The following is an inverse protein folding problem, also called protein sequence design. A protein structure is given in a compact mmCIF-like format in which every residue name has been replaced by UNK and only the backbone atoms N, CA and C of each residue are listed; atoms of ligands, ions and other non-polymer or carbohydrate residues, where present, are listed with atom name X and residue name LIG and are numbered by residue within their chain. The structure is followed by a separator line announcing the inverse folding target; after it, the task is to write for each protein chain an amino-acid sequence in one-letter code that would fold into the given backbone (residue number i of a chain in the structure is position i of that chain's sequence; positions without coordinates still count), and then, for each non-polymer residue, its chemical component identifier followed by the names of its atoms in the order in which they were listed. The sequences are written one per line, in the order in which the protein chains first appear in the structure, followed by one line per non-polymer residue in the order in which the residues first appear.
data_IF_732820475780
#
_entry.id   IF_732820475780
#
_cell.length_a   1.000
_cell.length_b   1.000
_cell.length_c   1.000
_cell.angle_alpha   90.00
_cell.angle_beta   90.00
_cell.angle_gamma   90.00
#
_symmetry.space_group_name_H-M   'P 1'
#
loop_
_entity.id
_entity.type
_entity.pdbx_description
1 polymer ?
#
# COMPACT_ATOMS: atom_id res chain seq x y z
N UNK A 1 -5.18 4.96 10.12
CA UNK A 1 -5.18 4.67 8.55
C UNK A 1 -4.05 5.71 8.19
N UNK A 2 -3.05 4.70 7.16
CA UNK A 2 -2.10 5.91 6.61
C UNK A 2 -2.31 5.89 5.11
N UNK A 3 -2.33 6.84 4.96
CA UNK A 3 -2.08 6.91 3.31
C UNK A 3 -0.90 7.21 2.73
N UNK A 4 -0.71 6.48 1.54
CA UNK A 4 0.68 7.23 0.97
C UNK A 4 0.70 7.63 -0.73
N UNK A 5 1.06 8.41 -1.05
CA UNK A 5 1.10 8.40 -2.59
C UNK A 5 1.78 7.73 -3.54
N UNK A 6 1.22 6.83 -4.33
CA UNK A 6 2.35 6.11 -4.81
C UNK A 6 3.70 6.31 -6.03
N UNK A 7 3.58 7.48 -6.11
CA UNK A 7 4.70 8.65 -6.49
C UNK A 7 5.82 9.14 -5.49
N UNK A 8 5.04 8.83 -4.64
CA UNK A 8 6.35 9.01 -3.05
C UNK A 8 7.31 7.07 -2.67
N UNK A 9 6.29 6.37 -3.25
CA UNK A 9 6.71 4.72 -2.66
C UNK A 9 7.68 4.37 -3.71
N UNK A 10 6.64 4.30 -5.14
CA UNK A 10 7.48 3.77 -6.25
C UNK A 10 7.94 4.88 -7.54
N UNK A 11 8.59 3.62 -8.37
CA UNK A 11 8.72 4.39 -9.40
C UNK A 11 8.03 4.88 -10.46
N UNK A 12 7.90 5.12 -11.99
CA UNK A 12 6.51 5.29 -12.29
C UNK A 12 6.44 4.25 -13.16
N UNK A 13 4.86 3.35 -13.31
CA UNK A 13 5.02 2.41 -13.30
C UNK A 13 5.59 0.97 -12.92
N UNK A 14 5.79 0.95 -11.88
CA UNK A 14 6.66 0.15 -11.24
C UNK A 14 5.76 -0.61 -9.85
N UNK A 15 6.69 -1.29 -9.60
CA UNK A 15 6.01 -2.11 -8.14
C UNK A 15 7.31 -1.66 -7.20
N UNK A 16 8.33 -1.54 -7.72
CA UNK A 16 9.37 -1.59 -6.77
C UNK A 16 9.95 -0.35 -6.05
N UNK A 17 9.91 -0.64 -4.61
CA UNK A 17 10.01 0.91 -4.04
C UNK A 17 11.38 1.58 -4.17
N UNK A 18 11.24 2.68 -4.43
CA UNK A 18 12.32 3.55 -4.14
C UNK A 18 12.94 4.01 -3.26
N UNK A 19 14.36 4.61 -3.26
CA UNK A 19 15.27 4.71 -2.03
C UNK A 19 14.13 5.64 -1.03
N UNK A 20 13.41 6.60 -1.14
CA UNK A 20 12.52 7.57 -0.54
C UNK A 20 11.40 6.73 -0.02
N UNK A 21 11.05 5.74 -0.89
CA UNK A 21 9.86 4.76 -0.35
C UNK A 21 10.29 4.36 0.49
N UNK A 22 11.40 3.39 0.71
CA UNK A 22 11.80 3.05 1.66
C UNK A 22 11.79 3.27 2.95
N UNK A 23 12.49 4.70 2.47
CA UNK A 23 12.58 5.58 4.41
C UNK A 23 11.59 5.54 4.81
N UNK A 24 10.49 6.10 3.99
CA UNK A 24 8.95 6.13 4.59
C UNK A 24 8.52 5.22 5.03
N UNK A 25 8.60 4.15 4.47
CA UNK A 25 7.87 2.77 4.76
C UNK A 25 8.94 1.88 6.78
N UNK A 26 10.09 1.93 6.49
CA UNK A 26 11.16 2.45 7.75
C UNK A 26 10.39 2.92 8.79
N UNK A 27 10.02 4.45 8.49
CA UNK A 27 9.81 4.92 9.95
C UNK A 27 8.22 4.47 10.01
N UNK A 28 7.40 4.53 9.02
CA UNK A 28 6.32 4.08 9.60
C UNK A 28 6.25 2.52 10.06
N UNK A 29 6.73 1.56 10.03
CA UNK A 29 7.26 0.71 10.65
C UNK A 29 7.68 0.43 12.35
N UNK A 30 8.59 1.54 11.93
CA UNK A 30 8.56 2.16 13.89
C UNK A 30 7.17 2.89 14.31
N UNK A 31 6.67 3.39 13.99
CA UNK A 31 5.35 3.78 14.52
C UNK A 31 4.06 2.64 14.65
N UNK A 32 4.16 2.22 13.35
CA UNK A 32 3.09 0.74 14.04
C UNK A 32 3.93 -0.29 14.84
N UNK A 33 5.24 -0.59 15.19
CA UNK A 33 5.77 -1.64 16.33
C UNK A 33 5.20 -0.94 17.76
N UNK A 34 5.20 0.20 17.76
CA UNK A 34 4.87 1.21 18.95
C UNK A 34 3.50 1.08 19.50
N UNK A 35 2.61 0.95 18.02
CA UNK A 35 1.09 1.09 18.04
C UNK A 35 0.69 -0.70 18.70
N UNK A 36 1.58 -1.49 18.14
CA UNK A 36 1.60 -2.94 17.70
C UNK A 36 1.78 -3.38 19.34
N UNK A 37 2.35 -2.47 20.00
CA UNK A 37 2.74 -2.82 21.22
C UNK A 37 1.49 -2.67 22.73
N UNK A 38 0.78 -1.86 22.46
CA UNK A 38 -0.30 -1.49 22.80
C UNK A 38 -1.88 -2.11 22.52
N UNK A 39 -1.97 -2.94 21.52
CA UNK A 39 -2.78 -4.33 21.11
C UNK A 39 -2.79 -5.29 22.37
N UNK A 40 -3.85 -5.70 23.02
CA UNK A 40 -3.72 -6.45 23.79
C UNK A 40 -3.92 -7.78 23.37
N UNK A 41 -2.50 -8.82 23.70
CA UNK A 41 -2.51 -10.11 23.57
C UNK A 41 -3.87 -10.88 22.72
N UNK A 42 -4.62 -10.96 23.65
CA UNK A 42 -6.07 -11.87 23.18
C UNK A 42 -6.74 -11.18 22.12
N UNK A 43 -6.18 -10.28 21.19
CA UNK A 43 -6.65 -9.33 20.38
C UNK A 43 -6.39 -9.70 18.86
N UNK A 44 -7.23 -10.49 18.14
CA UNK A 44 -6.29 -10.86 16.89
C UNK A 44 -6.33 -9.62 15.86
N UNK A 45 -5.17 -9.34 15.42
CA UNK A 45 -5.46 -7.94 14.10
C UNK A 45 -4.66 -8.40 13.13
N UNK A 46 -4.97 -7.43 12.00
CA UNK A 46 -4.50 -7.93 10.89
C UNK A 46 -3.85 -6.15 10.10
N UNK A 47 -2.98 -5.89 9.54
CA UNK A 47 -2.55 -4.64 9.06
C UNK A 47 -2.60 -4.99 7.68
N UNK A 48 -3.83 -4.31 6.90
CA UNK A 48 -4.16 -4.48 5.50
C UNK A 48 -2.98 -3.55 4.74
N UNK A 49 -2.53 -3.70 3.74
CA UNK A 49 -2.43 -2.67 2.77
C UNK A 49 -2.83 -2.91 1.31
N UNK A 50 -3.27 -1.83 0.95
CA UNK A 50 -4.13 -1.86 0.00
C UNK A 50 -3.98 -0.85 -0.95
N UNK A 51 -3.54 -1.50 -2.20
CA UNK A 51 -3.23 -0.86 -2.88
C UNK A 51 -4.25 -0.09 -4.32
N UNK A 52 -4.06 1.12 -4.91
CA UNK A 52 -5.30 1.59 -5.78
C UNK A 52 -4.39 2.57 -6.77
N UNK A 53 -5.23 2.49 -7.68
CA UNK A 53 -4.44 3.14 -9.40
C UNK A 53 -5.40 4.61 -9.52
N UNK A 54 -5.41 5.44 -10.38
CA UNK A 54 -5.92 5.90 -11.04
C UNK A 54 -6.80 5.25 -12.03
N UNK A 55 -7.66 5.77 -12.83
CA UNK A 55 -8.61 5.11 -13.78
C UNK A 55 -8.06 4.74 -15.27
N UNK A 56 -6.60 5.56 -15.22
CA UNK A 56 -5.57 5.54 -16.78
C UNK A 56 -5.30 4.04 -16.81
N UNK A 57 -5.97 3.53 -17.69
CA UNK A 57 -5.50 2.27 -17.97
C UNK A 57 -3.79 1.76 -18.17
N UNK A 58 -3.25 1.22 -17.49
CA UNK A 58 -1.76 0.36 -17.77
C UNK A 58 -2.25 -1.10 -18.84
N UNK A 59 -1.23 -1.04 -19.55
CA UNK A 59 -0.93 -2.49 -20.17
C UNK A 59 0.50 -2.74 -20.63
N UNK A 60 1.53 -3.30 -19.94
CA UNK A 60 2.61 -3.78 -20.21
C UNK A 60 2.95 -5.28 -19.87
N UNK A 61 4.34 -5.42 -19.89
CA UNK A 61 4.22 -7.21 -19.80
C UNK A 61 4.49 -7.67 -18.58
N UNK A 62 4.60 -6.74 -17.73
CA UNK A 62 4.52 -6.23 -16.10
C UNK A 62 3.31 -6.68 -15.43
N UNK A 63 2.52 -5.81 -16.02
CA UNK A 63 1.51 -5.63 -15.75
C UNK A 63 -0.07 -5.56 -16.59
N UNK A 64 -0.16 -6.42 -16.95
CA UNK A 64 -1.74 -6.55 -18.05
C UNK A 64 -2.41 -5.66 -17.55
N UNK A 65 -2.84 -5.24 -16.05
CA UNK A 65 -4.17 -4.45 -15.58
C UNK A 65 -3.58 -3.37 -14.45
N UNK A 66 -4.81 -2.33 -14.13
CA UNK A 66 -4.69 -1.88 -12.86
C UNK A 66 -4.74 -2.92 -11.69
N UNK A 67 -5.24 -4.16 -11.78
CA UNK A 67 -5.57 -4.90 -10.69
C UNK A 67 -4.28 -5.64 -10.50
N UNK A 68 -3.43 -6.15 -11.57
CA UNK A 68 -1.91 -6.50 -11.47
C UNK A 68 -0.88 -5.58 -10.73
N UNK A 69 -0.84 -4.39 -10.94
CA UNK A 69 -0.24 -3.20 -10.74
C UNK A 69 -0.51 -3.07 -8.87
N UNK A 70 -1.84 -2.83 -8.90
CA UNK A 70 -1.79 -2.68 -7.54
C UNK A 70 -1.70 -3.23 -6.00
N UNK A 71 -1.75 -4.82 -6.66
CA UNK A 71 -1.73 -5.52 -6.25
C UNK A 71 0.00 -6.13 -5.90
N UNK A 72 0.33 -5.90 -6.75
CA UNK A 72 2.54 -6.27 -6.64
C UNK A 72 2.42 -4.76 -5.96
N UNK A 73 2.31 -3.86 -6.30
CA UNK A 73 2.57 -2.48 -5.20
C UNK A 73 2.04 -2.55 -3.58
N UNK A 74 1.16 -3.46 -3.45
CA UNK A 74 0.93 -3.72 -2.01
C UNK A 74 1.80 -4.97 -1.12
N UNK A 75 1.67 -5.92 -2.32
CA UNK A 75 2.49 -6.94 -1.86
C UNK A 75 4.17 -6.45 -1.72
N UNK A 76 5.01 -5.81 -2.51
CA UNK A 76 5.85 -4.66 -2.41
C UNK A 76 6.30 -4.22 -0.82
N UNK A 77 4.74 -3.26 -0.28
CA UNK A 77 5.20 -3.05 0.75
C UNK A 77 4.61 -3.96 1.83
N UNK A 78 4.66 -5.16 1.84
CA UNK A 78 4.17 -5.92 3.00
C UNK A 78 5.24 -6.61 2.97
N UNK A 79 6.35 -7.24 2.27
CA UNK A 79 7.18 -8.15 1.92
C UNK A 79 8.55 -6.82 2.63
N UNK A 80 8.65 -5.61 2.66
CA UNK A 80 9.15 -4.84 3.00
C UNK A 80 8.83 -4.82 4.71
N UNK A 81 7.66 -4.74 5.31
CA UNK A 81 7.23 -4.25 6.64
C UNK A 81 7.81 -5.70 7.15
N UNK A 82 7.43 -7.23 6.43
CA UNK A 82 8.28 -8.38 7.05
C UNK A 82 9.68 -7.92 7.44
N UNK A 83 10.19 -7.66 6.53
CA UNK A 83 11.86 -7.21 6.69
C UNK A 83 12.62 -6.37 7.77
N UNK A 84 11.12 -5.00 7.83
CA UNK A 84 11.55 -4.66 8.85
C UNK A 84 11.07 -5.13 10.49
N UNK A 85 10.41 -6.43 10.17
CA UNK A 85 10.16 -6.93 11.68
C UNK A 85 8.66 -7.13 12.13
N UNK A 86 7.80 -6.76 11.41
CA UNK A 86 6.35 -6.73 11.14
C UNK A 86 6.35 -8.66 10.51
N UNK A 87 5.48 -9.21 11.97
CA UNK A 87 4.91 -10.49 11.82
C UNK A 87 3.93 -10.64 10.58
N UNK A 88 4.67 -11.79 9.46
CA UNK A 88 3.46 -11.66 8.34
C UNK A 88 1.93 -12.38 8.22
N UNK A 89 2.07 -13.10 9.65
CA UNK A 89 1.01 -13.72 10.25
C UNK A 89 0.07 -12.36 10.20
N UNK A 90 0.08 -11.02 10.61
CA UNK A 90 -0.67 -10.07 11.05
C UNK A 90 -0.59 -8.85 9.69
N UNK A 91 -0.22 -9.45 8.54
CA UNK A 91 -0.10 -8.45 7.26
C UNK A 91 -0.72 -9.28 5.95
N UNK A 92 -1.67 -8.53 5.38
CA UNK A 92 -2.45 -8.98 4.08
C UNK A 92 -2.39 -7.92 3.10
N UNK A 93 -1.99 -7.79 1.75
CA UNK A 93 -2.25 -7.53 0.79
C UNK A 93 -3.37 -7.49 -0.16
N UNK A 94 -4.02 -5.93 -0.45
CA UNK A 94 -5.12 -6.03 -1.46
C UNK A 94 -5.17 -5.17 -2.56
N UNK A 95 -5.53 -5.96 -3.92
CA UNK A 95 -5.18 -4.73 -4.52
C UNK A 95 -6.52 -4.43 -5.21
N UNK A 96 -6.91 -2.64 -4.96
CA UNK A 96 -8.68 -2.39 -5.45
C UNK A 96 -8.49 -2.33 -6.79
N UNK A 97 -7.03 -1.86 -8.04
CA UNK A 97 -7.03 -1.40 -9.01
C UNK A 97 -7.66 -0.01 -8.75
N UNK A 98 -8.42 0.22 -9.86
CA UNK A 98 -9.19 1.66 -9.85
C UNK A 98 -10.55 1.74 -9.53
N UNK A 99 -10.80 0.54 -8.90
CA UNK A 99 -12.39 0.91 -8.69
C UNK A 99 -12.78 0.87 -7.31
N UNK A 100 -11.95 1.90 -6.60
CA UNK A 100 -12.18 2.63 -5.08
C UNK A 100 -11.71 4.00 -5.23
N UNK A 101 -12.08 4.70 -5.76
CA UNK A 101 -11.07 6.07 -5.98
C UNK A 101 -12.01 7.07 -4.76
N UNK A 102 -11.31 7.67 -4.54
CA UNK A 102 -11.04 9.07 -3.15
C UNK A 102 -11.51 10.00 -4.03
N UNK A 103 -11.16 10.05 -4.88
CA UNK A 103 -11.40 11.40 -5.54
C UNK A 103 -12.16 11.25 -7.04
N UNK A 104 -13.45 11.31 -7.41
CA UNK A 104 -14.12 10.61 -8.71
C UNK A 104 -14.08 11.87 -9.85
N UNK A 105 -13.31 12.90 -9.84
CA UNK A 105 -13.19 13.31 -10.75
C UNK A 105 -11.72 13.10 -11.99
N UNK A 106 -12.56 13.61 -13.14
CA UNK A 106 -11.15 12.98 -14.23
C UNK A 106 -10.33 14.07 -14.53
N UNK A 107 -9.71 14.57 -13.60
CA UNK A 107 -8.19 15.27 -13.73
C UNK A 107 -7.02 14.74 -13.62
N UNK A 108 -5.96 15.42 -13.67
CA UNK A 108 -5.04 15.12 -13.14
C UNK A 108 -4.52 15.02 -11.38
N UNK A 109 -5.54 15.69 -11.10
CA UNK A 109 -5.26 16.00 -9.50
C UNK A 109 -5.90 15.09 -9.06
N UNK A 110 -6.92 14.16 -9.93
CA UNK A 110 -7.87 13.55 -8.70
C UNK A 110 -6.90 12.25 -8.88
N UNK A 111 -6.21 11.82 -10.55
CA UNK A 111 -5.74 10.65 -10.62
C UNK A 111 -4.78 10.79 -9.83
N UNK A 112 -3.87 12.04 -8.97
CA UNK A 112 -2.49 11.80 -8.42
C UNK A 112 -2.92 11.45 -6.87
N UNK A 113 -4.42 11.52 -6.45
CA UNK A 113 -5.21 11.40 -5.51
C UNK A 113 -5.16 10.24 -5.00
N UNK A 114 -5.40 9.35 -6.36
CA UNK A 114 -6.67 7.79 -6.40
C UNK A 114 -5.12 6.90 -6.65
N UNK A 115 -3.95 7.16 -7.28
CA UNK A 115 -2.45 6.37 -6.95
C UNK A 115 -2.06 6.66 -5.64
N UNK A 116 -2.32 5.88 -4.80
CA UNK A 116 -2.02 5.63 -3.32
C UNK A 116 -2.18 3.84 -2.73
N UNK A 117 -1.34 4.02 -1.74
CA UNK A 117 -1.12 2.84 -0.92
C UNK A 117 -2.19 3.49 0.11
N UNK A 118 -3.00 2.22 0.98
CA UNK A 118 -3.51 2.73 2.20
C UNK A 118 -3.00 1.43 3.27
N UNK A 119 -2.85 1.86 4.59
CA UNK A 119 -2.72 0.85 5.89
C UNK A 119 -3.78 1.21 6.75
N UNK A 120 -4.55 0.01 6.51
CA UNK A 120 -5.67 -0.35 7.71
C UNK A 120 -5.45 -1.30 8.61
N UNK A 121 -5.24 -0.84 9.74
CA UNK A 121 -5.23 -1.95 11.24
C UNK A 121 -7.04 -2.01 11.20
N UNK A 122 -7.13 -3.59 11.38
CA UNK A 122 -8.87 -4.19 11.52
C UNK A 122 -8.36 -5.43 12.62
N UNK A 123 -9.50 -5.99 12.76
CA UNK A 123 -9.87 -6.77 13.40
C UNK A 123 -9.71 -8.22 12.58
N UNK A 124 -9.04 -9.15 13.02
CA UNK A 124 -9.37 -10.16 12.15
C UNK A 124 -10.88 -10.95 12.17
#
# INVERSE_FOLDING_TARGET
RFVFQSEVLFTTGSADLGGEGKTQIIQLAGTLKEIIKKIPPKIEWILRVDGHTDRVPIQTSRFPSNWELSTARAISVVKFLVGQGISPTNLAATGFGEFQPIDPRDDEIANLRNRRIELKLTQR
#
